data_IF_248661970235
#
_entry.id   IF_248661970235
#
_cell.length_a   1.000
_cell.length_b   1.000
_cell.length_c   1.000
_cell.angle_alpha   90.00
_cell.angle_beta   90.00
_cell.angle_gamma   90.00
#
_symmetry.space_group_name_H-M   'P 1'
#
loop_
_entity.id
_entity.type
_entity.pdbx_description
1 polymer ?
#
# COMPACT_ATOMS: atom_id res chain seq x y z
N UNK A 1 17.01 2.73 10.62
CA UNK A 1 17.22 1.40 10.41
C UNK A 1 16.04 1.92 9.28
N UNK A 2 16.57 2.38 8.12
CA UNK A 2 15.61 1.95 6.56
C UNK A 2 14.87 1.01 6.42
N UNK A 3 15.59 -0.41 6.57
CA UNK A 3 15.30 -1.28 6.41
C UNK A 3 13.25 -1.21 7.07
N UNK A 4 13.06 -0.91 8.39
CA UNK A 4 12.19 -0.85 8.77
C UNK A 4 10.93 -0.01 8.16
N UNK A 5 11.27 1.27 7.65
CA UNK A 5 10.82 2.13 7.25
C UNK A 5 9.60 1.56 5.74
N UNK A 6 11.00 0.89 4.90
CA UNK A 6 10.40 0.46 3.96
C UNK A 6 9.18 -0.69 4.08
N UNK A 7 9.68 -2.15 5.13
CA UNK A 7 8.88 -2.74 5.27
C UNK A 7 7.33 -2.57 5.99
N UNK A 8 7.13 -1.19 6.45
CA UNK A 8 6.03 -0.31 7.19
C UNK A 8 5.22 0.00 5.73
N UNK A 9 5.89 0.64 4.79
CA UNK A 9 5.55 0.90 3.83
C UNK A 9 4.86 0.29 2.90
N UNK A 10 5.50 -0.82 2.87
CA UNK A 10 4.76 -1.59 1.87
C UNK A 10 3.92 -2.91 2.50
N UNK A 11 4.04 -2.29 4.06
CA UNK A 11 2.57 -3.03 4.67
C UNK A 11 1.47 -2.77 4.46
N UNK A 12 1.77 -1.29 4.36
CA UNK A 12 0.64 0.05 4.42
C UNK A 12 0.18 0.04 2.76
N UNK A 13 0.72 -0.52 1.78
CA UNK A 13 0.60 -0.62 0.55
C UNK A 13 -0.84 -1.85 0.21
N UNK A 14 -0.25 -2.79 0.89
CA UNK A 14 -0.90 -4.57 0.95
C UNK A 14 -2.02 -4.12 1.77
N UNK A 15 -2.13 -3.11 2.95
CA UNK A 15 -3.82 -2.95 3.74
C UNK A 15 -4.54 -2.03 2.69
N UNK A 16 -3.69 -0.85 2.09
CA UNK A 16 -4.67 0.03 1.45
C UNK A 16 -5.57 -0.75 0.02
N UNK A 17 -4.87 -2.05 -0.41
CA UNK A 17 -5.26 -2.28 -1.40
C UNK A 17 -6.68 -3.51 -0.82
N UNK A 18 -5.80 -3.87 0.34
CA UNK A 18 -7.26 -4.97 1.35
C UNK A 18 -8.32 -4.22 1.21
N UNK A 19 -8.32 -3.09 2.28
CA UNK A 19 -9.24 -2.26 2.53
C UNK A 19 -9.97 -1.51 0.87
N UNK A 20 -9.23 -1.05 -0.17
CA UNK A 20 -9.84 -0.65 -1.54
C UNK A 20 -10.84 -1.64 -1.88
N UNK A 21 -10.52 -3.11 -2.09
CA UNK A 21 -11.11 -4.04 -2.73
C UNK A 21 -12.47 -4.37 -1.56
N UNK A 22 -12.06 -4.54 -0.57
CA UNK A 22 -13.89 -4.76 0.66
C UNK A 22 -14.01 -3.70 0.59
N UNK A 23 -13.99 -1.97 0.16
CA UNK A 23 -14.91 -1.51 -0.35
C UNK A 23 -15.25 -1.30 -1.26
N UNK A 24 -15.27 -2.32 -2.52
CA UNK A 24 -16.04 -2.03 -3.80
C UNK A 24 -17.55 -3.02 -3.28
N UNK A 25 -17.17 -4.08 -2.31
CA UNK A 25 -17.81 -5.27 -1.88
C UNK A 25 -19.34 -4.51 -0.96
N UNK A 26 -18.26 -3.68 0.27
CA UNK A 26 -18.74 -3.46 1.40
C UNK A 26 -18.38 -1.69 1.66
N UNK A 27 -18.94 -1.07 1.42
CA UNK A 27 -18.97 0.67 1.53
C UNK A 27 -18.75 0.98 3.10
N UNK A 28 -17.58 1.08 3.42
CA UNK A 28 -16.72 1.50 4.57
C UNK A 28 -16.78 2.95 4.71
N UNK A 29 -16.99 3.45 6.20
CA UNK A 29 -16.69 4.92 6.53
C UNK A 29 -15.62 5.30 5.82
N UNK A 30 -15.65 6.85 5.58
CA UNK A 30 -13.77 7.22 4.64
C UNK A 30 -13.01 6.85 4.07
N UNK A 31 -13.65 5.41 3.25
CA UNK A 31 -13.02 4.70 2.22
C UNK A 31 -12.95 5.90 0.90
N UNK A 32 -14.00 6.63 0.65
CA UNK A 32 -14.24 7.57 -0.13
C UNK A 32 -12.99 8.23 -0.24
N UNK A 33 -12.01 8.51 0.67
CA UNK A 33 -10.87 9.05 0.76
C UNK A 33 -9.64 8.71 -0.07
N UNK A 34 -9.97 7.33 -0.61
CA UNK A 34 -9.11 6.43 -1.07
C UNK A 34 -8.83 6.69 -2.91
N UNK A 35 -7.82 7.08 -2.91
CA UNK A 35 -7.92 7.61 -4.22
C UNK A 35 -7.13 6.55 -5.40
N UNK A 36 -7.49 6.69 -6.93
CA UNK A 36 -6.83 5.84 -8.06
C UNK A 36 -5.16 5.79 -7.68
N UNK A 37 -4.83 7.16 -7.43
CA UNK A 37 -3.66 7.26 -7.33
C UNK A 37 -2.79 6.93 -6.10
N UNK A 38 -3.53 6.70 -5.32
CA UNK A 38 -3.35 5.84 -3.70
C UNK A 38 -2.99 4.41 -4.12
N UNK A 39 -3.76 3.79 -4.58
CA UNK A 39 -3.80 2.39 -5.42
C UNK A 39 -3.23 2.11 -6.31
N UNK A 40 -2.42 3.12 -7.18
CA UNK A 40 -1.80 3.15 -8.17
C UNK A 40 -0.24 3.06 -7.56
N UNK A 41 -0.11 3.31 -6.78
CA UNK A 41 1.10 3.45 -5.85
C UNK A 41 1.50 2.54 -4.67
N UNK A 42 0.36 2.01 -4.03
CA UNK A 42 0.14 0.83 -3.47
C UNK A 42 0.97 -0.60 -4.58
N UNK A 43 0.59 -0.71 -6.43
CA UNK A 43 0.24 -1.61 -6.56
C UNK A 43 1.32 -1.58 -7.08
N UNK A 44 2.51 -0.07 -7.76
CA UNK A 44 3.53 -0.62 -7.92
C UNK A 44 4.94 -0.93 -6.72
N UNK A 45 4.30 -0.55 -5.72
CA UNK A 45 5.14 -1.10 -4.23
C UNK A 45 4.79 -2.88 -4.66
N UNK A 46 4.04 -3.08 -4.25
CA UNK A 46 3.42 -4.48 -3.83
C UNK A 46 2.44 -4.77 -4.85
N UNK A 47 2.87 -5.34 -6.43
CA UNK A 47 2.17 -6.01 -7.28
C UNK A 47 1.49 -6.90 -6.80
N UNK A 48 1.88 -8.16 -6.16
CA UNK A 48 1.37 -9.28 -5.85
C UNK A 48 0.73 -9.21 -4.46
N UNK A 49 0.24 -8.55 -3.82
CA UNK A 49 0.14 -8.76 -2.70
C UNK A 49 -0.91 -9.57 -2.16
N UNK A 50 -2.08 -9.98 -3.31
CA UNK A 50 -3.33 -11.36 -2.96
C UNK A 50 -2.67 -12.37 -3.03
N UNK A 51 -0.91 -12.74 -3.07
CA UNK A 51 -0.21 -13.97 -3.04
C UNK A 51 -0.19 -13.88 -1.32
N UNK A 52 -0.44 -12.66 -0.58
CA UNK A 52 -0.26 -12.53 1.18
C UNK A 52 -1.76 -13.25 1.60
N UNK A 53 -2.75 -13.18 0.76
CA UNK A 53 -3.71 -13.37 1.38
C UNK A 53 -4.04 -15.44 1.01
N UNK A 54 -3.57 -15.84 0.28
CA UNK A 54 -3.39 -16.96 0.25
C UNK A 54 -2.49 -17.84 1.36
N UNK A 55 -1.61 -16.81 2.13
CA UNK A 55 -1.13 -17.87 3.53
C UNK A 55 -1.73 -17.59 4.74
N UNK A 56 -2.18 -19.15 4.62
CA UNK A 56 -2.83 -19.02 6.59
C UNK A 56 -2.04 -19.01 7.20
N UNK A 57 -0.77 -18.43 7.62
CA UNK A 57 -0.07 -17.63 8.74
C UNK A 57 -0.17 -16.61 8.80
N UNK A 58 -0.85 -15.80 7.99
CA UNK A 58 -0.66 -14.39 7.69
C UNK A 58 -2.07 -13.87 7.17
N UNK A 59 -3.21 -13.96 7.79
CA UNK A 59 -4.64 -12.97 7.46
C UNK A 59 -4.35 -11.57 7.54
N UNK A 60 -3.30 -10.69 6.40
CA UNK A 60 -3.44 -9.87 6.66
C UNK A 60 -4.74 -8.69 6.43
N UNK A 61 -5.12 -7.78 7.12
CA UNK A 61 -5.79 -7.09 8.16
C UNK A 61 -5.30 -5.75 8.03
N UNK A 62 -6.42 -4.55 7.92
CA UNK A 62 -5.96 -3.13 7.75
C UNK A 62 -6.58 -3.08 9.50
N UNK A 63 -6.18 -1.96 9.75
CA UNK A 63 -6.38 -1.26 11.28
C UNK A 63 -7.64 -0.59 11.31
N UNK A 64 -8.85 -1.07 12.14
CA UNK A 64 -9.91 -0.76 12.13
C UNK A 64 -10.55 0.81 12.75
N UNK A 65 -9.33 1.36 12.96
CA UNK A 65 -9.41 2.63 13.30
C UNK A 65 -9.62 3.56 11.94
N UNK A 66 -9.07 3.41 10.87
CA UNK A 66 -8.93 3.60 9.24
C UNK A 66 -10.72 3.98 8.89
N UNK A 67 -11.63 3.09 9.31
CA UNK A 67 -12.53 3.11 9.45
C UNK A 67 -14.06 3.81 9.80
N UNK A 68 -13.45 3.31 11.69
CA UNK A 68 -13.81 3.42 12.73
C UNK A 68 -13.87 5.23 12.99
N UNK A 69 -12.47 5.94 12.94
CA UNK A 69 -12.31 7.20 13.28
C UNK A 69 -11.77 8.37 12.14
N UNK A 70 -12.96 9.14 11.90
CA UNK A 70 -12.62 10.53 11.24
C UNK A 70 -11.16 10.73 11.21
N UNK A 71 -10.71 10.87 9.93
CA UNK A 71 -8.89 11.76 9.73
C UNK A 71 -8.21 10.41 9.83
N UNK A 72 -8.48 9.35 10.68
CA UNK A 72 -7.39 8.10 10.27
C UNK A 72 -7.18 8.02 9.38
N UNK A 73 -7.31 7.75 8.36
CA UNK A 73 -7.20 7.26 7.09
C UNK A 73 -6.40 8.11 6.46
N UNK A 74 -7.47 9.21 6.32
CA UNK A 74 -6.70 10.46 5.65
C UNK A 74 -5.13 10.98 6.49
N UNK A 75 -4.67 10.53 7.23
CA UNK A 75 -3.32 10.96 7.86
C UNK A 75 -2.28 9.78 7.14
N UNK A 76 -3.02 8.75 7.30
CA UNK A 76 -2.57 7.26 6.53
C UNK A 76 -1.99 7.51 5.04
N UNK A 77 -2.96 7.94 4.98
CA UNK A 77 -2.71 8.54 3.05
C UNK A 77 -2.17 9.45 2.99
N UNK A 78 -1.65 11.04 3.67
CA UNK A 78 -0.94 11.31 3.41
C UNK A 78 0.89 11.35 3.70
N UNK A 79 0.64 10.35 5.12
CA UNK A 79 1.96 9.59 5.01
C UNK A 79 2.36 8.49 4.05
N UNK A 80 1.37 8.17 3.53
CA UNK A 80 1.73 6.42 3.00
C UNK A 80 2.42 7.34 1.17
N UNK A 81 1.66 8.51 0.52
CA UNK A 81 1.83 8.91 -0.58
C UNK A 81 3.49 9.50 -0.39
N UNK A 82 3.83 9.91 0.64
CA UNK A 82 5.33 10.64 0.61
C UNK A 82 6.08 9.38 0.83
N UNK A 83 6.03 8.74 1.38
CA UNK A 83 6.70 7.61 1.35
C UNK A 83 7.46 6.92 0.41
N UNK A 84 5.64 6.13 -0.31
CA UNK A 84 5.91 5.72 -1.54
C UNK A 84 6.41 6.18 -2.32
N UNK A 85 6.31 7.45 -2.74
CA UNK A 85 7.20 7.66 -3.76
C UNK A 85 8.41 8.02 -3.38
N UNK A 86 8.91 8.48 -2.09
CA UNK A 86 10.38 8.49 -1.72
C UNK A 86 11.27 6.46 -1.95
N UNK A 87 10.60 5.92 -1.96
CA UNK A 87 10.79 4.70 -2.13
C UNK A 87 10.93 4.19 -3.53
N UNK A 88 9.79 4.58 -4.42
CA UNK A 88 9.71 4.63 -5.87
C UNK A 88 10.96 4.94 -6.63
N UNK A 89 11.46 6.14 -6.00
CA UNK A 89 12.42 7.28 -6.61
C UNK A 89 13.69 6.84 -6.24
N UNK A 90 13.67 5.92 -5.48
CA UNK A 90 14.97 5.44 -4.64
C UNK A 90 15.43 3.50 -5.26
N UNK A 91 14.67 3.05 -5.65
CA UNK A 91 15.15 2.02 -6.79
C UNK A 91 15.57 2.35 -7.81
N UNK A 92 16.94 2.02 -7.34
CA UNK A 92 17.48 1.82 -9.13
C UNK A 92 16.47 1.67 -10.60
N UNK A 93 16.44 3.20 -11.11
CA UNK A 93 16.06 2.35 -12.56
C UNK A 93 16.85 1.01 -12.96
N UNK A 94 16.48 -0.36 -12.92
CA UNK A 94 17.42 -1.19 -13.62
C UNK A 94 17.07 -0.69 -14.79
N UNK A 95 18.49 0.00 -15.28
CA UNK A 95 19.00 0.66 -16.96
C UNK A 95 18.63 -0.87 -17.51
N UNK A 96 18.24 -0.90 -18.58
CA UNK A 96 18.29 -1.96 -19.51
C UNK A 96 19.25 -1.99 -20.36
N UNK A 97 20.33 -1.72 -19.41
CA UNK A 97 21.94 -1.96 -20.55
C UNK A 97 22.53 -2.78 -20.32
N UNK A 98 22.33 -3.69 -19.37
CA UNK A 98 23.06 -5.12 -18.55
C UNK A 98 22.49 -6.38 -20.16
N UNK A 99 21.78 -6.42 -21.28
CA UNK A 99 21.63 -7.61 -22.10
C UNK A 99 22.22 -7.77 -23.48
N UNK A 100 22.94 -6.80 -23.50
CA UNK A 100 24.00 -7.06 -24.70
C UNK A 100 25.83 -7.70 -23.47
N UNK A 101 25.53 -8.88 -23.97
CA UNK A 101 26.70 -9.61 -24.41
C UNK A 101 26.91 -11.01 -24.36
#
# INVERSE_FOLDING_TARGET
MPYSLEKNTRLRARQLQLLYVLHKDIPYPYTDQITSEDITLANALEPCWTHSLASPKYVLTYPSEWVAKKGSLAAVLRSFRVKAKELLNAQPLLDESDFDM
#
